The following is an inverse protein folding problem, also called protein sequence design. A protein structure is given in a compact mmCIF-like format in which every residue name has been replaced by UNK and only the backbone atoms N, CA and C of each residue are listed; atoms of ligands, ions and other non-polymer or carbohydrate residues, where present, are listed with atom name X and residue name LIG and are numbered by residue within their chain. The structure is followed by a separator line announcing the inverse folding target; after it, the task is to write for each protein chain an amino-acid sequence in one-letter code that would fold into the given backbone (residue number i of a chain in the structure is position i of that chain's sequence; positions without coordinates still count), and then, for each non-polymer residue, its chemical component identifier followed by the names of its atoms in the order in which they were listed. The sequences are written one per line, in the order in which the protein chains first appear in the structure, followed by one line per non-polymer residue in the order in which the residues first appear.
data_IF_625522131803
#
_entry.id   IF_625522131803
#
_cell.length_a   1.000
_cell.length_b   1.000
_cell.length_c   1.000
_cell.angle_alpha   90.00
_cell.angle_beta   90.00
_cell.angle_gamma   90.00
#
_symmetry.space_group_name_H-M   'P 1'
#
loop_
_entity.id
_entity.type
_entity.pdbx_description
1 polymer ?
#
# COMPACT_ATOMS: atom_id res chain seq x y z
N UNK A 1 8.82 -10.58 -15.72
CA UNK A 1 8.33 -9.69 -16.22
C UNK A 1 7.25 -9.23 -15.39
N UNK A 2 6.59 -10.66 -14.99
CA UNK A 2 5.01 -10.60 -13.76
C UNK A 2 4.68 -10.22 -12.67
N UNK A 3 5.67 -9.73 -12.12
CA UNK A 3 5.88 -9.61 -10.78
C UNK A 3 6.05 -7.65 -10.80
N UNK A 4 6.64 -6.97 -11.40
CA UNK A 4 6.47 -5.61 -11.41
C UNK A 4 5.21 -5.48 -12.06
N UNK A 5 4.50 -5.77 -12.97
CA UNK A 5 2.92 -5.42 -12.99
C UNK A 5 2.24 -5.78 -11.90
N UNK A 6 2.22 -6.76 -11.02
CA UNK A 6 1.40 -6.65 -10.15
C UNK A 6 1.41 -5.67 -8.66
N UNK A 7 2.82 -5.45 -8.30
CA UNK A 7 3.28 -4.37 -7.31
C UNK A 7 2.82 -2.96 -8.11
N UNK A 8 2.89 -2.77 -9.48
CA UNK A 8 2.62 -1.15 -9.52
C UNK A 8 0.80 -1.20 -9.81
N UNK A 9 0.16 -2.03 -10.07
CA UNK A 9 -1.29 -2.14 -10.37
C UNK A 9 -1.66 -2.09 -8.68
N UNK A 10 -0.98 -2.48 -7.59
CA UNK A 10 -1.54 -2.88 -6.69
C UNK A 10 -1.29 -1.03 -5.83
N UNK A 11 -0.39 -0.40 -6.53
CA UNK A 11 0.26 0.71 -6.00
C UNK A 11 -0.63 1.59 -6.43
N UNK A 12 -1.18 1.63 -7.67
CA UNK A 12 -1.98 2.89 -8.44
C UNK A 12 -3.61 2.47 -7.98
N UNK A 13 -3.53 1.40 -7.77
CA UNK A 13 -5.35 1.05 -7.24
C UNK A 13 -5.32 1.90 -5.28
N UNK A 14 -4.46 1.48 -5.00
CA UNK A 14 -3.93 2.10 -3.61
C UNK A 14 -3.94 3.90 -3.53
N UNK A 15 -3.20 3.99 -4.74
CA UNK A 15 -3.07 5.74 -4.25
C UNK A 15 -4.30 6.42 -4.89
N UNK A 16 -5.04 5.77 -5.91
CA UNK A 16 -6.54 6.55 -6.31
C UNK A 16 -7.45 6.21 -5.20
N UNK A 17 -7.33 5.04 -4.25
CA UNK A 17 -8.39 5.30 -3.74
C UNK A 17 -8.80 6.08 -2.20
N UNK A 18 -7.14 5.68 -1.99
CA UNK A 18 -6.80 7.10 -0.57
C UNK A 18 -6.55 8.57 -1.06
N UNK A 19 -6.67 9.00 -2.11
CA UNK A 19 -6.47 9.98 -2.42
C UNK A 19 -4.85 10.43 -1.92
N UNK A 20 -4.20 10.23 -1.44
CA UNK A 20 -2.54 10.71 -1.12
C UNK A 20 -3.18 10.61 0.46
N UNK A 21 -4.40 10.01 1.20
CA UNK A 21 -4.41 9.80 2.97
C UNK A 21 -3.80 9.51 3.31
N UNK A 22 -3.44 9.55 4.85
CA UNK A 22 -2.89 7.97 4.91
C UNK A 22 -3.91 7.21 5.23
N UNK A 23 -3.18 5.58 5.51
CA UNK A 23 -4.43 4.38 5.32
C UNK A 23 -3.60 3.35 6.44
N UNK A 24 -4.72 2.70 7.16
CA UNK A 24 -4.41 1.50 8.11
C UNK A 24 -4.47 0.28 7.18
N UNK A 25 -3.09 -1.18 7.61
CA UNK A 25 -3.72 -2.16 7.03
C UNK A 25 -4.59 -2.49 7.00
N UNK A 26 -5.12 -2.83 8.06
CA UNK A 26 -6.63 -3.05 8.09
C UNK A 26 -7.69 -2.90 6.80
N UNK A 27 -7.54 -1.11 6.35
CA UNK A 27 -8.51 -0.86 5.64
C UNK A 27 -8.16 -1.65 4.31
N UNK A 28 -6.96 -1.84 3.95
CA UNK A 28 -6.67 -2.14 2.71
C UNK A 28 -7.51 -3.70 2.11
N UNK A 29 -6.98 -4.45 3.79
CA UNK A 29 -7.58 -5.95 3.67
C UNK A 29 -8.84 -6.05 3.59
N UNK A 30 -9.85 -4.73 4.14
CA UNK A 30 -11.32 -4.85 4.07
C UNK A 30 -12.10 -5.05 2.67
N UNK A 31 -11.40 -4.26 1.92
CA UNK A 31 -11.70 -4.27 0.12
C UNK A 31 -10.74 -4.90 -0.87
N UNK A 32 -9.66 -5.29 -0.36
CA UNK A 32 -8.65 -6.18 -1.53
C UNK A 32 -9.43 -7.52 -1.20
N UNK A 33 -10.34 -7.80 -1.04
CA UNK A 33 -11.33 -9.11 -1.42
C UNK A 33 -11.42 -9.15 -3.02
N UNK A 34 -11.90 -8.22 -3.70
CA UNK A 34 -11.85 -7.96 -5.37
C UNK A 34 -10.59 -8.04 -6.39
N UNK A 35 -9.31 -8.67 -5.54
CA UNK A 35 -8.32 -8.76 -6.36
C UNK A 35 -7.53 -9.93 -5.61
N UNK A 36 -8.10 -11.39 -5.19
CA UNK A 36 -7.93 -12.18 -4.59
C UNK A 36 -6.91 -12.46 -4.08
N UNK A 37 -6.73 -11.29 -3.16
CA UNK A 37 -4.85 -11.01 -2.61
C UNK A 37 -5.08 -11.78 -1.31
N UNK A 38 -4.14 -12.47 -0.35
CA UNK A 38 -4.16 -12.68 0.86
C UNK A 38 -4.00 -11.33 1.44
N UNK A 39 -3.88 -11.54 2.78
CA UNK A 39 -3.29 -10.95 3.61
C UNK A 39 -2.00 -10.96 3.76
N UNK A 40 -1.30 -12.24 3.78
CA UNK A 40 0.23 -12.39 3.40
C UNK A 40 1.04 -11.51 2.22
N UNK A 41 0.22 -11.58 1.24
CA UNK A 41 0.56 -10.93 -0.16
C UNK A 41 0.01 -9.11 -0.29
N UNK A 42 -0.85 -9.06 0.44
CA UNK A 42 -0.98 -7.80 0.99
C UNK A 42 0.07 -6.87 1.39
N UNK A 43 0.74 -7.46 2.81
CA UNK A 43 1.87 -7.67 3.63
C UNK A 43 3.12 -7.16 3.02
N UNK A 44 3.24 -8.10 2.01
CA UNK A 44 4.58 -8.53 1.21
C UNK A 44 4.75 -7.32 -0.04
N UNK A 45 3.50 -7.04 -0.48
CA UNK A 45 2.95 -6.06 -1.44
C UNK A 45 3.63 -4.38 -0.44
N UNK A 46 3.04 -3.94 0.57
CA UNK A 46 3.01 -3.02 1.70
C UNK A 46 4.79 -2.89 1.70
N UNK A 47 5.37 -3.82 2.46
CA UNK A 47 6.80 -4.12 2.49
C UNK A 47 7.69 -3.88 1.46
N UNK A 48 7.21 -4.52 -0.02
CA UNK A 48 8.30 -4.31 -1.35
C UNK A 48 7.97 -2.99 -1.60
N UNK A 49 6.92 -1.73 -1.43
CA UNK A 49 6.89 -0.59 -1.57
C UNK A 49 7.33 0.56 -0.65
N UNK A 50 7.25 -0.54 0.09
CA UNK A 50 8.10 0.99 1.54
C UNK A 50 9.82 0.27 1.35
N UNK A 51 10.50 -0.75 0.97
CA UNK A 51 11.71 -1.04 0.44
C UNK A 51 12.30 -0.13 -0.69
N UNK A 52 11.27 0.31 -1.43
CA UNK A 52 11.10 0.90 -3.15
C UNK A 52 11.01 2.60 -2.82
N UNK A 53 10.89 2.82 -0.96
CA UNK A 53 10.73 4.28 -0.74
C UNK A 53 9.43 4.91 -1.11
N UNK A 54 8.10 3.85 -1.78
CA UNK A 54 7.63 4.79 -2.15
C UNK A 54 5.76 4.72 -1.38
N UNK A 55 6.22 3.87 -0.40
CA UNK A 55 5.76 4.17 1.03
C UNK A 55 6.39 4.66 2.22
N UNK A 56 6.14 5.38 3.26
CA UNK A 56 6.17 4.98 4.51
C UNK A 56 5.38 4.69 5.64
N UNK A 57 5.85 4.23 6.90
CA UNK A 57 5.19 3.95 7.65
C UNK A 57 5.98 4.16 9.56
N UNK A 58 5.41 5.38 9.61
CA UNK A 58 6.42 6.33 10.97
C UNK A 58 5.39 6.04 11.39
N UNK A 59 3.89 4.95 11.77
CA UNK A 59 3.57 4.66 13.74
C UNK A 59 2.38 3.72 13.43
N UNK A 60 2.80 3.25 14.44
CA UNK A 60 2.24 1.82 15.09
C UNK A 60 1.11 2.59 16.54
N UNK A 61 -0.51 1.70 16.06
CA UNK A 61 -1.21 2.01 16.53
C UNK A 61 -1.26 0.53 17.41
N UNK A 62 -1.68 0.41 18.37
CA UNK A 62 -2.24 -0.86 19.73
C UNK A 62 -3.54 -0.82 19.36
N UNK A 63 -4.07 -0.93 19.10
CA UNK A 63 -5.59 -1.25 18.87
C UNK A 63 -5.60 -1.92 20.63
N UNK A 64 -7.24 -1.58 21.07
CA UNK A 64 -8.25 -2.32 22.22
C UNK A 64 -7.79 -3.84 22.55
N UNK A 65 -7.68 -4.63 21.26
CA UNK A 65 -7.30 -6.16 21.20
C UNK A 65 -5.83 -6.67 21.32
N UNK A 66 -4.83 -5.60 21.76
CA UNK A 66 -3.75 -5.87 21.60
C UNK A 66 -3.11 -6.00 20.56
N UNK A 67 -3.64 -5.87 19.38
CA UNK A 67 -2.65 -5.55 17.64
C UNK A 67 -2.35 -4.58 16.94
N UNK A 68 -1.47 -4.56 16.43
CA UNK A 68 -0.64 -3.41 15.98
C UNK A 68 -1.42 -3.57 14.70
N UNK A 69 -1.04 -2.36 15.14
CA UNK A 69 -1.92 -1.74 13.34
C UNK A 69 -0.95 -0.73 12.31
N UNK A 70 -0.57 -0.64 11.20
CA UNK A 70 0.66 0.87 11.02
C UNK A 70 -0.26 1.11 9.73
N UNK A 71 -0.29 2.30 10.26
CA UNK A 71 -0.36 3.80 9.72
C UNK A 71 0.58 3.89 8.26
N UNK A 72 0.08 3.94 7.04
CA UNK A 72 1.15 3.86 5.44
C UNK A 72 0.43 5.41 5.08
N UNK A 73 1.56 5.83 4.39
CA UNK A 73 1.35 7.06 3.84
C UNK A 73 2.26 7.53 2.35
N UNK A 74 1.63 7.99 0.94
CA UNK A 74 2.46 8.09 0.03
C UNK A 74 3.72 8.85 0.46
N UNK A 75 5.12 8.69 -0.24
CA UNK A 75 6.09 9.04 0.17
C UNK A 75 6.19 10.33 -1.11
N UNK A 76 6.75 11.44 -1.41
CA UNK A 76 6.88 12.39 -2.57
C UNK A 76 7.53 11.21 -3.83
N UNK A 77 8.53 10.66 -3.30
CA UNK A 77 9.18 9.50 -4.43
C UNK A 77 7.49 8.34 -4.83
N UNK A 78 6.83 8.29 -4.00
CA UNK A 78 5.70 7.42 -4.32
C UNK A 78 5.03 8.28 -5.46
N UNK A 79 4.62 9.76 -4.96
CA UNK A 79 3.70 10.19 -5.95
C UNK A 79 4.60 10.50 -7.27
N UNK A 80 6.02 10.36 -7.47
CA UNK A 80 6.49 10.81 -8.67
C UNK A 80 6.44 9.35 -9.16
N UNK A 81 6.54 8.64 -9.13
CA UNK A 81 6.17 7.21 -9.05
C UNK A 81 5.09 7.22 -9.65
N UNK A 82 3.60 7.58 -9.15
CA UNK A 82 2.27 7.08 -9.46
C UNK A 82 2.20 7.87 -10.32
N UNK A 83 2.83 9.30 -10.52
CA UNK A 83 2.60 9.97 -12.17
C UNK A 83 2.91 9.05 -13.40
N UNK A 84 4.44 9.01 -12.78
CA UNK A 84 5.44 8.32 -14.22
C UNK A 84 4.23 7.12 -14.44
N UNK A 85 3.49 6.43 -13.63
CA UNK A 85 2.80 4.77 -14.34
C UNK A 85 1.70 5.60 -14.54
N UNK A 86 1.20 6.44 -14.61
CA UNK A 86 -0.36 7.00 -15.13
C UNK A 86 -0.13 7.54 -16.56
N UNK A 87 0.93 7.76 -16.76
CA UNK A 87 1.54 7.89 -18.36
C UNK A 87 1.96 7.28 -19.51
N UNK A 88 1.77 5.71 -18.70
CA UNK A 88 2.47 4.94 -19.49
C UNK A 88 1.11 4.18 -20.10
#
# INVERSE_FOLDING_TARGET
MRRNTKKAKFFIALVEKYQMSPFYSFEILKEIYLYKVTDREVSGLLNALKNDELLETNQKRITRSGRVQYIWKLTEKGLIEYHRLMEL
#
